data_IF_845585161872
#
_entry.id   IF_845585161872
#
_cell.length_a   1.000
_cell.length_b   1.000
_cell.length_c   1.000
_cell.angle_alpha   90.00
_cell.angle_beta   90.00
_cell.angle_gamma   90.00
#
_symmetry.space_group_name_H-M   'P 1'
#
loop_
_entity.id
_entity.type
_entity.pdbx_description
1 polymer ?
#
# COMPACT_ATOMS: atom_id res chain seq x y z
N UNK A 1 -10.25 -7.71 -14.97
CA UNK A 1 -10.07 -7.12 -13.75
C UNK A 1 -10.17 -8.29 -12.80
N UNK A 2 -11.65 -9.11 -13.44
CA UNK A 2 -12.21 -10.06 -12.38
C UNK A 2 -11.09 -11.36 -11.87
N UNK A 3 -10.45 -12.05 -13.48
CA UNK A 3 -9.43 -12.79 -13.49
C UNK A 3 -7.93 -12.53 -12.67
N UNK A 4 -7.98 -11.49 -11.81
CA UNK A 4 -6.88 -11.35 -10.64
C UNK A 4 -6.90 -11.34 -9.33
N UNK A 5 -8.58 -11.08 -9.19
CA UNK A 5 -9.42 -11.50 -7.84
C UNK A 5 -9.46 -12.94 -7.49
N UNK A 6 -8.63 -13.27 -7.02
CA UNK A 6 -9.18 -14.99 -6.39
C UNK A 6 -10.45 -15.17 -6.01
N UNK A 7 -11.32 -16.27 -5.70
CA UNK A 7 -12.61 -16.43 -5.72
C UNK A 7 -12.88 -16.04 -4.29
N UNK A 8 -13.55 -15.20 -3.99
CA UNK A 8 -14.32 -15.01 -2.65
C UNK A 8 -13.50 -13.75 -2.11
N UNK A 9 -12.30 -13.30 -2.81
CA UNK A 9 -11.86 -11.65 -2.42
C UNK A 9 -12.52 -10.90 -3.34
N UNK A 10 -12.41 -9.63 -2.74
CA UNK A 10 -13.22 -8.40 -3.54
C UNK A 10 -12.33 -7.24 -4.11
N UNK A 11 -12.32 -6.70 -5.01
CA UNK A 11 -11.84 -5.57 -5.17
C UNK A 11 -12.16 -4.54 -4.39
N UNK A 12 -11.11 -3.74 -3.52
CA UNK A 12 -11.05 -2.90 -3.09
C UNK A 12 -11.25 -1.65 -3.37
N UNK A 13 -9.77 -1.51 -4.15
CA UNK A 13 -9.63 -0.12 -4.88
C UNK A 13 -9.14 -0.66 -6.52
N UNK A 14 -9.15 0.21 -7.63
CA UNK A 14 -8.18 -0.04 -8.48
C UNK A 14 -8.12 1.92 -8.71
N UNK A 15 -6.69 2.32 -9.28
CA UNK A 15 -6.45 2.70 -10.07
C UNK A 15 -5.53 2.62 -11.20
N UNK A 16 -5.83 3.67 -12.43
CA UNK A 16 -4.98 3.47 -13.65
C UNK A 16 -4.29 4.16 -13.67
N UNK A 17 -3.00 4.76 -14.56
CA UNK A 17 -2.08 5.26 -14.87
C UNK A 17 -0.85 4.45 -15.69
N UNK A 18 -0.45 5.38 -16.20
CA UNK A 18 0.91 4.79 -17.36
C UNK A 18 2.23 4.24 -16.00
N UNK A 19 2.58 3.28 -15.61
CA UNK A 19 2.91 2.75 -14.11
C UNK A 19 4.62 2.46 -14.61
N UNK A 20 4.65 2.35 -15.95
CA UNK A 20 6.34 1.88 -16.51
C UNK A 20 6.58 2.99 -17.41
N UNK A 21 5.90 3.92 -18.07
CA UNK A 21 6.23 4.70 -18.36
C UNK A 21 6.37 4.28 -20.33
N UNK A 22 5.48 3.49 -20.11
CA UNK A 22 5.37 2.72 -22.21
C UNK A 22 4.16 3.86 -23.05
N UNK A 23 4.18 4.11 -22.13
CA UNK A 23 2.50 5.09 -22.16
C UNK A 23 1.26 4.56 -22.41
N UNK A 24 1.17 3.20 -22.06
CA UNK A 24 0.22 2.18 -22.03
C UNK A 24 -0.51 2.74 -20.52
N UNK A 25 -2.10 2.47 -20.83
CA UNK A 25 -2.86 2.67 -19.50
C UNK A 25 -2.59 1.39 -18.44
N UNK A 26 -1.56 1.22 -17.49
CA UNK A 26 -1.64 0.33 -16.30
C UNK A 26 -2.80 0.30 -15.32
N UNK A 27 -2.13 -0.41 -14.45
CA UNK A 27 -2.96 -0.15 -12.94
C UNK A 27 -2.49 -0.73 -11.66
N UNK A 28 -3.07 -0.16 -10.64
CA UNK A 28 -2.61 -1.01 -9.60
C UNK A 28 -3.99 -1.02 -9.19
N UNK A 29 -3.99 -2.25 -8.44
CA UNK A 29 -5.36 -3.11 -8.03
C UNK A 29 -4.51 -3.39 -6.46
N UNK A 30 -5.99 -2.64 -5.44
CA UNK A 30 -6.08 -3.52 -3.92
C UNK A 30 -6.83 -4.49 -4.26
N UNK A 31 -6.61 -6.06 -3.61
CA UNK A 31 -7.79 -6.85 -3.21
C UNK A 31 -8.09 -7.06 -1.90
N UNK A 32 -9.09 -7.34 -1.24
CA UNK A 32 -9.66 -7.75 0.09
C UNK A 32 -9.70 -8.72 0.00
N UNK A 33 -8.95 -10.03 0.86
CA UNK A 33 -9.35 -11.06 1.14
C UNK A 33 -10.90 -11.85 1.41
N UNK A 34 -11.12 -12.89 1.44
CA UNK A 34 -12.29 -13.09 1.95
C UNK A 34 -12.07 -13.06 3.43
N UNK A 35 -13.46 -12.49 3.71
CA UNK A 35 -13.61 -12.36 5.73
C UNK A 35 -13.50 -13.74 5.98
N UNK A 36 -12.65 -13.62 7.39
CA UNK A 36 -12.17 -14.55 8.21
C UNK A 36 -13.52 -14.39 9.10
N UNK A 37 -14.33 -15.38 9.25
CA UNK A 37 -15.21 -15.58 10.41
C UNK A 37 -14.93 -15.54 11.85
N UNK A 38 -15.53 -14.44 12.33
CA UNK A 38 -14.75 -14.30 13.88
C UNK A 38 -13.79 -13.84 13.92
N UNK A 39 -13.07 -12.95 13.12
CA UNK A 39 -12.01 -12.49 13.52
C UNK A 39 -12.19 -11.03 14.45
N UNK A 40 -11.12 -11.22 15.07
CA UNK A 40 -11.40 -10.08 15.60
C UNK A 40 -10.78 -8.59 15.55
N UNK A 41 -10.59 -7.48 16.10
CA UNK A 41 -9.78 -6.35 16.36
C UNK A 41 -8.49 -7.00 16.28
N UNK A 42 -7.91 -6.07 14.96
CA UNK A 42 -6.24 -6.66 15.15
C UNK A 42 -5.84 -7.92 14.12
N UNK A 43 -7.05 -8.89 14.05
CA UNK A 43 -6.49 -9.92 13.10
C UNK A 43 -7.45 -9.81 11.80
N UNK A 44 -6.60 -11.03 10.90
CA UNK A 44 -7.06 -11.06 9.30
C UNK A 44 -6.26 -11.19 8.67
N UNK A 45 -6.02 -11.75 7.48
CA UNK A 45 -5.27 -11.52 6.10
C UNK A 45 -4.52 -10.19 5.95
N UNK A 46 -3.53 -9.86 5.34
CA UNK A 46 -3.30 -8.45 5.07
C UNK A 46 -3.97 -8.80 3.62
N UNK A 47 -4.39 -7.35 2.43
CA UNK A 47 -4.50 -6.91 1.44
C UNK A 47 -3.78 -7.45 0.53
N UNK A 48 -3.98 -7.80 -0.45
CA UNK A 48 -2.65 -7.57 -1.55
C UNK A 48 -3.34 -6.54 -2.29
N UNK A 49 -1.93 -5.74 -2.55
CA UNK A 49 -1.18 -4.83 -3.74
C UNK A 49 -0.98 -5.56 -4.86
N UNK A 50 -1.51 -5.72 -6.13
CA UNK A 50 -1.01 -5.82 -7.54
C UNK A 50 -0.75 -4.62 -8.73
N UNK A 51 0.65 -4.57 -9.02
CA UNK A 51 0.55 -4.11 -10.31
C UNK A 51 0.32 -4.56 -11.66
N UNK A 52 -0.39 -4.03 -12.20
CA UNK A 52 -1.09 -4.77 -13.53
C UNK A 52 -0.26 -3.86 -14.77
N UNK A 53 0.15 -4.67 -15.66
CA UNK A 53 1.13 -3.99 -16.85
C UNK A 53 0.45 -4.36 -17.63
N UNK A 54 0.16 -3.45 -18.87
CA UNK A 54 -0.87 -4.00 -19.88
C UNK A 54 0.44 -3.79 -21.45
N UNK A 55 0.53 -4.89 -21.68
CA UNK A 55 1.47 -5.46 -22.34
C UNK A 55 1.36 -5.01 -24.02
N UNK A 56 1.95 -5.06 -25.07
CA UNK A 56 1.56 -4.77 -26.39
C UNK A 56 0.51 -5.45 -27.42
N UNK A 57 0.03 -6.79 -26.62
CA UNK A 57 -1.25 -6.56 -27.27
C UNK A 57 -2.29 -6.21 -26.25
N UNK A 58 -2.20 -5.16 -25.65
CA UNK A 58 -3.05 -4.76 -24.46
C UNK A 58 -3.99 -5.38 -23.27
N UNK A 59 -3.26 -6.32 -23.21
CA UNK A 59 -3.55 -7.09 -22.06
C UNK A 59 -2.92 -7.07 -21.03
N UNK A 60 -4.08 -6.56 -19.50
CA UNK A 60 -3.28 -6.61 -18.50
C UNK A 60 -2.44 -7.81 -17.90
N UNK A 61 -1.38 -7.30 -17.61
CA UNK A 61 -0.70 -9.02 -16.69
C UNK A 61 -0.27 -8.63 -15.12
N UNK A 62 -0.49 -9.41 -14.29
CA UNK A 62 0.30 -9.11 -12.94
C UNK A 62 1.31 -9.32 -13.17
N UNK A 63 2.06 -8.39 -12.36
CA UNK A 63 3.90 -8.47 -12.60
C UNK A 63 3.92 -8.28 -11.97
N UNK A 64 3.51 -8.04 -10.69
CA UNK A 64 3.75 -7.43 -8.79
C UNK A 64 3.05 -7.52 -7.83
N UNK A 65 3.44 -8.11 -6.91
CA UNK A 65 2.42 -8.25 -5.73
C UNK A 65 3.09 -8.15 -4.29
N UNK A 66 2.33 -7.23 -3.22
CA UNK A 66 2.78 -7.32 -2.28
C UNK A 66 1.20 -7.53 -1.37
N UNK A 67 2.11 -8.28 0.08
CA UNK A 67 0.49 -8.81 0.94
C UNK A 67 1.15 -8.04 2.17
N UNK A 68 2.11 -7.49 2.56
CA UNK A 68 2.92 -6.92 3.49
C UNK A 68 2.98 -5.19 3.44
N UNK A 69 2.36 -4.45 2.35
CA UNK A 69 1.94 -2.56 2.35
C UNK A 69 0.76 -2.57 3.23
N UNK A 70 -0.80 -3.39 2.84
CA UNK A 70 -2.15 -3.09 3.11
C UNK A 70 -2.12 -3.80 3.99
N UNK A 71 -2.54 -3.95 5.59
CA UNK A 71 -2.81 -4.56 6.63
C UNK A 71 -3.94 -4.97 6.56
N UNK A 72 -4.69 -5.92 7.39
CA UNK A 72 -5.71 -6.33 7.41
C UNK A 72 -7.10 -5.45 7.69
N UNK A 73 -8.35 -5.46 7.23
CA UNK A 73 -9.32 -5.01 7.27
C UNK A 73 -9.84 -4.30 8.95
N UNK A 74 -9.35 -5.02 9.53
CA UNK A 74 -9.44 -4.76 11.32
C UNK A 74 -8.18 -4.74 12.12
N UNK A 75 -7.17 -3.79 11.19
CA UNK A 75 -6.03 -3.91 11.59
C UNK A 75 -5.78 -2.31 12.00
N UNK A 76 -6.72 -1.47 12.02
CA UNK A 76 -6.51 -0.21 11.90
C UNK A 76 -6.88 0.55 13.30
N UNK A 77 -7.02 -0.24 14.18
CA UNK A 77 -7.62 -0.33 15.71
C UNK A 77 -8.90 0.21 16.04
N UNK A 78 -9.32 0.87 16.80
CA UNK A 78 -10.46 1.72 17.02
C UNK A 78 -10.82 2.59 15.84
N UNK A 79 -10.07 3.44 15.00
CA UNK A 79 -10.20 4.10 14.19
C UNK A 79 -10.85 3.08 13.09
N UNK A 80 -10.98 1.51 12.90
CA UNK A 80 -11.62 0.36 12.15
C UNK A 80 -10.93 0.15 11.09
N UNK A 81 -11.61 0.53 9.67
CA UNK A 81 -10.43 0.31 8.76
C UNK A 81 -9.24 0.62 8.03
N UNK A 82 -8.31 0.48 8.21
CA UNK A 82 -6.59 1.32 7.96
C UNK A 82 -6.67 1.12 6.49
N UNK A 83 -7.74 0.81 5.81
CA UNK A 83 -7.15 1.43 4.33
C UNK A 83 -7.88 2.67 3.99
N UNK A 84 -6.65 3.97 3.50
CA UNK A 84 -6.98 4.89 3.55
C UNK A 84 -7.19 4.99 1.93
N UNK A 85 -6.44 4.80 1.10
CA UNK A 85 -6.54 4.78 -0.26
C UNK A 85 -5.27 4.14 -1.15
N UNK A 86 -5.32 4.33 -2.37
CA UNK A 86 -4.25 4.24 -3.31
C UNK A 86 -4.46 4.96 -4.70
N UNK A 87 -3.39 6.00 -5.24
CA UNK A 87 -3.10 6.69 -6.01
C UNK A 87 -2.12 6.48 -7.17
N UNK A 88 -2.50 6.18 -8.10
CA UNK A 88 -1.67 6.13 -9.19
C UNK A 88 -1.27 6.96 -10.15
N UNK A 89 -0.17 7.15 -10.81
CA UNK A 89 0.50 8.21 -11.57
C UNK A 89 1.46 8.03 -12.14
N UNK A 90 1.71 8.34 -13.26
CA UNK A 90 2.75 8.13 -14.57
C UNK A 90 4.11 8.22 -13.67
N UNK A 91 4.64 6.47 -13.35
CA UNK A 91 6.05 6.13 -13.21
C UNK A 91 5.24 5.69 -11.42
N UNK A 92 4.45 5.40 -11.10
CA UNK A 92 4.07 5.03 -9.87
C UNK A 92 3.20 5.00 -9.36
N UNK A 93 2.76 4.59 -8.15
CA UNK A 93 1.80 5.07 -7.32
C UNK A 93 2.32 4.94 -5.70
N UNK A 94 1.16 5.59 -4.45
CA UNK A 94 1.23 5.98 -3.52
C UNK A 94 -0.22 5.28 -2.52
N UNK A 95 0.60 4.41 -1.75
CA UNK A 95 -0.67 3.75 -0.88
C UNK A 95 -0.61 5.06 0.72
N UNK A 96 -1.91 5.22 1.33
CA UNK A 96 -2.34 5.46 2.64
C UNK A 96 -2.72 4.60 3.31
N UNK A 97 -2.38 4.42 4.62
CA UNK A 97 -2.76 3.77 5.37
C UNK A 97 -2.84 4.45 6.74
N UNK A 98 -3.56 4.33 7.91
CA UNK A 98 -4.22 4.71 9.17
C UNK A 98 -4.59 4.32 10.06
N UNK A 99 -4.67 4.72 11.09
CA UNK A 99 -5.35 4.21 12.25
C UNK A 99 -4.94 4.44 13.89
N UNK A 100 -5.34 3.81 14.62
CA UNK A 100 -5.07 3.95 15.82
C UNK A 100 -6.39 4.11 17.01
N UNK A 101 -6.15 5.21 18.07
CA UNK A 101 -7.23 5.58 18.71
C UNK A 101 -7.08 7.12 19.24
N UNK A 102 -6.70 6.97 19.96
CA UNK A 102 -6.40 8.47 20.76
C UNK A 102 -5.32 8.80 20.17
N UNK A 103 -4.43 8.03 19.69
CA UNK A 103 -3.14 8.46 18.90
C UNK A 103 -3.88 7.50 17.79
N UNK A 104 -3.51 8.74 16.57
CA UNK A 104 -4.17 8.65 15.52
C UNK A 104 -2.62 8.44 14.28
N UNK A 105 -2.14 7.45 14.19
CA UNK A 105 -1.50 6.82 13.18
C UNK A 105 -2.01 7.01 11.31
N UNK A 106 -0.86 7.45 10.86
CA UNK A 106 -0.97 7.78 8.77
C UNK A 106 0.44 7.04 8.83
N UNK A 107 0.70 6.20 7.90
CA UNK A 107 1.59 6.02 6.86
C UNK A 107 1.46 5.81 5.41
N UNK A 108 1.91 6.99 4.78
CA UNK A 108 1.86 6.67 3.36
C UNK A 108 3.61 6.28 2.38
N UNK A 109 3.36 5.15 2.01
CA UNK A 109 4.45 4.48 1.21
C UNK A 109 4.07 4.73 -0.50
N UNK A 110 4.81 5.48 -1.15
CA UNK A 110 5.67 6.07 -2.54
C UNK A 110 5.98 4.95 -3.04
N UNK A 111 6.15 4.52 -4.26
CA UNK A 111 6.62 3.76 -5.23
C UNK A 111 6.73 4.02 -6.36
N UNK A 112 8.09 3.98 -7.04
CA UNK A 112 8.12 4.52 -8.40
C UNK A 112 9.30 3.38 -9.15
N UNK A 113 9.00 3.62 -10.90
CA UNK A 113 9.20 2.94 -11.65
C UNK A 113 10.84 3.06 -11.61
N UNK A 114 11.71 2.06 -11.22
CA UNK A 114 13.02 2.19 -11.77
C UNK A 114 13.34 1.33 -13.04
N UNK A 115 13.66 2.62 -14.20
CA UNK A 115 14.03 1.35 -15.45
C UNK A 115 15.41 0.96 -15.67
N UNK A 116 16.05 1.34 -14.66
CA UNK A 116 17.80 0.39 -14.03
C UNK A 116 17.06 -0.77 -13.53
N UNK A 117 16.24 -0.93 -13.08
CA UNK A 117 15.98 -2.34 -12.19
C UNK A 117 14.53 -3.00 -12.82
N UNK A 118 13.84 -2.10 -13.82
CA UNK A 118 12.50 -2.68 -14.50
C UNK A 118 11.71 -3.28 -12.95
N UNK A 119 11.58 -2.68 -12.22
CA UNK A 119 11.05 -2.70 -10.90
C UNK A 119 10.38 -1.56 -10.40
N UNK A 120 9.43 -1.78 -9.56
CA UNK A 120 8.95 -0.27 -8.71
C UNK A 120 9.58 -0.38 -7.24
N UNK A 121 10.03 0.11 -7.08
CA UNK A 121 11.10 0.30 -5.66
C UNK A 121 10.36 1.68 -4.81
N UNK A 122 10.28 1.37 -3.24
CA UNK A 122 9.98 2.43 -2.50
C UNK A 122 10.78 3.68 -2.81
N UNK A 123 10.22 4.77 -3.04
CA UNK A 123 10.61 5.71 -2.99
C UNK A 123 10.80 6.47 -1.97
N UNK A 124 9.56 6.95 -1.21
CA UNK A 124 9.35 7.42 0.34
C UNK A 124 8.41 6.75 0.94
N UNK A 125 8.89 7.41 2.52
CA UNK A 125 7.41 6.89 3.06
C UNK A 125 7.44 8.01 4.03
N UNK A 126 6.16 8.16 4.36
CA UNK A 126 6.10 9.23 5.33
C UNK A 126 4.76 8.93 6.73
N UNK A 127 5.85 9.00 7.64
CA UNK A 127 4.71 8.27 9.03
C UNK A 127 4.43 9.51 10.35
N UNK A 128 3.69 9.48 10.75
CA UNK A 128 3.02 10.26 11.83
C UNK A 128 2.29 9.86 12.39
N UNK A 129 1.84 10.03 13.87
CA UNK A 129 1.09 10.11 14.57
C UNK A 129 1.18 11.67 15.48
N UNK A 130 -0.64 11.84 15.78
CA UNK A 130 -1.23 12.49 16.34
C UNK A 130 -2.04 12.24 17.49
N UNK A 131 -1.93 13.01 18.75
CA UNK A 131 -2.65 12.83 19.61
C UNK A 131 -3.77 13.82 19.66
N UNK A 132 -4.79 13.17 19.64
CA UNK A 132 -6.15 13.52 19.83
C UNK A 132 -6.71 14.36 20.65
N UNK A 133 -6.18 14.23 21.73
CA UNK A 133 -6.37 14.74 23.33
C UNK A 133 -5.81 16.23 23.28
N UNK A 134 -4.22 15.78 23.02
CA UNK A 134 -3.45 17.21 23.57
C UNK A 134 -2.93 17.99 22.12
N UNK A 135 -3.55 16.98 20.98
CA UNK A 135 -3.13 18.19 19.67
C UNK A 135 -1.71 17.52 19.25
N UNK A 136 -0.64 17.25 19.66
CA UNK A 136 0.68 16.73 19.73
C UNK A 136 0.82 15.72 18.49
N UNK A 137 1.54 16.40 17.84
CA UNK A 137 2.37 15.17 16.15
C UNK A 137 3.40 15.09 16.10
N UNK A 138 3.68 14.12 15.76
CA UNK A 138 5.03 13.73 15.25
C UNK A 138 5.53 13.27 13.67
N UNK A 139 6.24 13.17 13.26
CA UNK A 139 6.53 13.12 12.12
C UNK A 139 7.54 12.72 11.59
N UNK A 140 7.59 11.47 10.82
CA UNK A 140 8.85 10.84 9.78
C UNK A 140 9.20 10.78 8.87
N UNK A 141 9.71 11.46 7.52
CA UNK A 141 9.92 11.46 6.57
C UNK A 141 11.20 10.90 6.11
N UNK A 142 10.80 9.88 5.24
CA UNK A 142 11.95 8.71 4.87
C UNK A 142 12.31 8.77 3.57
N UNK A 143 13.25 8.50 2.80
CA UNK A 143 13.76 8.87 1.37
C UNK A 143 14.63 7.38 1.23
N UNK A 144 15.04 6.87 0.00
CA UNK A 144 15.35 6.22 -0.35
C UNK A 144 16.91 6.20 -0.03
N UNK A 145 17.76 7.08 0.28
CA UNK A 145 18.61 7.05 0.88
C UNK A 145 18.76 6.30 2.75
N UNK A 146 17.66 6.32 3.18
CA UNK A 146 17.69 5.83 4.69
C UNK A 146 17.14 4.69 4.50
N UNK A 147 16.34 3.91 3.80
CA UNK A 147 16.11 2.39 3.67
C UNK A 147 16.92 1.60 1.94
N UNK A 148 17.56 2.57 1.66
CA UNK A 148 18.34 1.80 0.01
C UNK A 148 16.84 1.52 -0.73
N UNK A 149 17.01 0.19 -1.53
CA UNK A 149 16.32 0.13 -2.75
C UNK A 149 15.58 -1.07 -2.27
N UNK A 150 14.38 -1.13 -1.93
CA UNK A 150 13.37 -2.11 -1.69
C UNK A 150 12.34 -2.43 -2.89
N UNK A 151 12.47 -3.78 -3.38
CA UNK A 151 10.93 -3.82 -3.91
C UNK A 151 10.20 -3.85 -3.25
N UNK A 152 8.54 -3.41 -4.68
CA UNK A 152 7.55 -3.79 -3.79
C UNK A 152 6.92 -5.29 -3.28
N UNK A 153 7.71 -6.45 -3.85
CA UNK A 153 7.44 -7.49 -2.91
C UNK A 153 8.30 -8.06 -1.92
N UNK A 154 9.31 -7.10 -1.82
CA UNK A 154 10.09 -7.28 -0.25
C UNK A 154 9.73 -6.73 0.68
N UNK A 155 8.80 -5.32 0.57
CA UNK A 155 8.73 -4.16 1.19
C UNK A 155 7.94 -4.84 2.22
N UNK A 156 8.56 -4.08 3.78
CA UNK A 156 7.61 -4.65 4.79
C UNK A 156 7.34 -3.86 5.52
N UNK A 157 6.35 -3.07 5.79
CA UNK A 157 5.81 -1.87 6.68
C UNK A 157 6.41 -2.15 7.66
N UNK A 158 6.10 -2.97 8.19
CA UNK A 158 6.58 -3.39 9.97
C UNK A 158 7.87 -3.21 9.95
N UNK A 159 8.88 -3.13 8.95
CA UNK A 159 10.43 -3.33 9.20
C UNK A 159 11.15 -1.61 9.14
N UNK A 160 10.52 -0.70 8.48
CA UNK A 160 10.94 0.43 8.50
C UNK A 160 10.72 1.62 9.91
N UNK A 161 11.39 2.19 9.99
CA UNK A 161 11.40 3.19 11.21
C UNK A 161 10.44 3.55 11.25
N UNK A 162 9.53 3.75 12.24
CA UNK A 162 7.93 3.90 12.86
C UNK A 162 8.36 5.70 13.86
N UNK A 163 7.47 6.28 13.73
CA UNK A 163 7.40 7.05 15.05
C UNK A 163 6.65 6.63 16.06
N UNK A 164 6.73 6.67 17.35
CA UNK A 164 6.26 5.84 18.43
C UNK A 164 5.84 7.28 19.02
N UNK A 165 4.92 6.75 19.32
CA UNK A 165 3.48 7.19 20.58
C UNK A 165 4.16 7.90 21.88
N UNK A 166 3.41 8.57 23.18
CA UNK A 166 3.89 9.24 23.94
C UNK A 166 3.62 8.68 25.03
#
# INVERSE_FOLDING_TARGET
>A
MSRFIPAGSKQLAVQRADLDGDGREDAVLVIDPPAQPGAKLGEGAPRTVVVLIRDAAGKLQAVKRSERLVPCAKCGGIAGDPFGYVRAYAGGFTVLIEGGSRERWSDEFGFAYSAEQQDWLLEKAVRSVVDTDTGEDKRLDLQRKDFGAIRLEEFDRDKLPSVEGT
#
